data_IF_078104315073
#
_entry.id   IF_078104315073
#
_cell.length_a   1.000
_cell.length_b   1.000
_cell.length_c   1.000
_cell.angle_alpha   90.00
_cell.angle_beta   90.00
_cell.angle_gamma   90.00
#
_symmetry.space_group_name_H-M   'P 1'
#
loop_
_entity.id
_entity.type
_entity.pdbx_description
1 polymer ?
#
# COMPACT_ATOMS: atom_id res chain seq x y z
N UNK A 1 -29.71 29.09 6.15
CA UNK A 1 -29.34 28.90 5.23
C UNK A 1 -29.80 27.14 4.88
N UNK A 2 -30.91 26.60 4.06
CA UNK A 2 -31.59 25.37 4.32
C UNK A 2 -31.08 24.11 4.06
N UNK A 3 -30.49 23.54 4.38
CA UNK A 3 -30.06 22.65 4.51
C UNK A 3 -31.06 21.19 3.70
N UNK A 4 -30.10 21.83 2.21
CA UNK A 4 -30.92 20.78 0.76
C UNK A 4 -31.03 19.68 0.82
N UNK A 5 -31.93 18.79 0.51
CA UNK A 5 -31.86 17.53 0.87
C UNK A 5 -30.83 16.77 0.93
N UNK A 6 -30.60 15.68 1.50
CA UNK A 6 -29.75 14.62 1.96
C UNK A 6 -30.24 13.33 0.96
N UNK A 7 -30.99 13.99 0.14
CA UNK A 7 -32.11 12.67 -0.81
C UNK A 7 -31.52 12.89 -2.11
N UNK A 8 -31.07 13.93 -2.64
CA UNK A 8 -30.66 13.76 -4.15
C UNK A 8 -28.82 13.85 -4.11
N UNK A 9 -27.92 14.10 -2.85
CA UNK A 9 -26.50 13.42 -2.73
C UNK A 9 -26.27 11.89 -3.04
N UNK A 10 -27.24 11.09 -2.18
CA UNK A 10 -27.49 9.95 -1.95
C UNK A 10 -27.31 8.67 -3.21
N UNK A 11 -28.25 9.37 -4.37
CA UNK A 11 -28.21 8.17 -5.74
C UNK A 11 -26.83 8.94 -6.64
N UNK A 12 -26.59 10.50 -6.10
CA UNK A 12 -25.34 10.63 -6.88
C UNK A 12 -24.05 10.07 -6.38
N UNK A 13 -23.95 9.94 -5.15
CA UNK A 13 -22.89 9.30 -4.50
C UNK A 13 -23.11 7.69 -4.62
N UNK A 14 -24.21 6.93 -4.75
CA UNK A 14 -24.12 5.48 -4.86
C UNK A 14 -23.44 5.48 -6.55
N UNK A 15 -24.05 6.10 -7.59
CA UNK A 15 -23.61 6.35 -9.08
C UNK A 15 -22.06 6.37 -8.88
N UNK A 16 -21.63 7.22 -8.41
CA UNK A 16 -20.25 7.29 -8.16
C UNK A 16 -19.80 6.14 -7.71
N UNK A 17 -19.62 5.23 -6.33
CA UNK A 17 -19.47 4.22 -6.09
C UNK A 17 -19.72 3.38 -6.72
N UNK A 18 -20.09 2.92 -7.46
CA UNK A 18 -20.77 1.51 -8.70
C UNK A 18 -20.51 2.11 -9.80
N UNK A 19 -19.50 3.14 -10.11
CA UNK A 19 -18.90 3.64 -11.73
C UNK A 19 -17.30 2.95 -11.12
N UNK A 20 -17.09 3.32 -9.73
CA UNK A 20 -15.60 3.48 -9.40
C UNK A 20 -15.32 1.60 -9.09
N UNK A 21 -16.24 0.74 -8.61
CA UNK A 21 -16.49 -0.56 -8.13
C UNK A 21 -16.41 -1.17 -9.46
N UNK A 22 -16.90 -0.97 -10.27
CA UNK A 22 -17.75 -1.36 -11.54
C UNK A 22 -16.25 -2.44 -12.57
N UNK A 23 -15.29 -1.89 -12.47
CA UNK A 23 -14.26 -2.18 -13.44
C UNK A 23 -13.71 -3.80 -12.06
N UNK A 24 -13.73 -3.42 -10.95
CA UNK A 24 -13.11 -4.43 -10.04
C UNK A 24 -14.53 -5.61 -10.01
N UNK A 25 -15.60 -5.59 -10.24
CA UNK A 25 -16.23 -6.45 -10.39
C UNK A 25 -16.44 -6.65 -11.84
N UNK A 26 -16.08 -6.53 -12.75
CA UNK A 26 -16.11 -6.93 -14.35
C UNK A 26 -14.64 -8.26 -13.47
N UNK A 27 -13.60 -7.20 -13.48
CA UNK A 27 -12.26 -8.07 -13.18
C UNK A 27 -12.06 -9.73 -12.74
N UNK A 28 -13.40 -9.66 -11.44
CA UNK A 28 -13.73 -10.69 -10.42
C UNK A 28 -14.68 -11.46 -11.03
N UNK A 29 -15.41 -10.92 -12.25
CA UNK A 29 -16.46 -11.78 -12.57
C UNK A 29 -15.90 -12.89 -14.37
N UNK A 30 -15.04 -11.60 -14.82
CA UNK A 30 -14.26 -12.83 -15.97
C UNK A 30 -13.15 -13.40 -15.59
N UNK A 31 -12.41 -13.44 -14.20
CA UNK A 31 -11.62 -14.49 -13.56
C UNK A 31 -12.54 -15.52 -13.01
N UNK A 32 -14.14 -15.79 -13.52
CA UNK A 32 -14.80 -17.38 -13.28
C UNK A 32 -15.47 -17.54 -14.51
N UNK A 33 -15.17 -16.82 -15.39
CA UNK A 33 -15.73 -17.19 -17.15
C UNK A 33 -14.94 -18.32 -17.70
N UNK A 34 -15.97 -19.46 -18.19
CA UNK A 34 -15.42 -20.09 -18.74
C UNK A 34 -14.89 -20.03 -20.02
N UNK A 35 -14.55 -18.84 -20.61
CA UNK A 35 -13.74 -18.66 -21.82
C UNK A 35 -12.36 -18.16 -21.72
N UNK A 36 -11.44 -18.49 -22.76
CA UNK A 36 -10.56 -18.06 -23.14
C UNK A 36 -9.93 -16.80 -23.43
N UNK A 37 -11.36 -16.15 -23.51
CA UNK A 37 -11.14 -14.36 -23.70
C UNK A 37 -11.88 -13.82 -23.14
N UNK A 38 -11.23 -12.55 -22.32
CA UNK A 38 -11.85 -12.01 -21.93
C UNK A 38 -13.35 -11.40 -22.16
N UNK A 39 -14.44 -12.12 -21.97
CA UNK A 39 -15.59 -11.86 -21.96
C UNK A 39 -16.82 -11.59 -21.05
N UNK A 40 -17.28 -10.20 -21.07
CA UNK A 40 -18.26 -9.84 -19.90
C UNK A 40 -19.63 -9.30 -20.86
N UNK A 41 -20.73 -10.24 -20.18
CA UNK A 41 -20.64 -11.08 -19.02
C UNK A 41 -20.73 -12.21 -19.59
N UNK A 42 -19.22 -13.20 -17.98
CA UNK A 42 -19.30 -14.06 -18.58
C UNK A 42 -20.57 -15.58 -18.48
N UNK A 43 -20.77 -16.51 -19.57
CA UNK A 43 -21.25 -17.19 -19.89
C UNK A 43 -21.66 -18.79 -19.01
N UNK A 44 -20.72 -18.76 -17.94
CA UNK A 44 -20.92 -19.53 -17.15
C UNK A 44 -19.42 -19.38 -15.67
N UNK A 45 -19.52 -20.44 -15.09
CA UNK A 45 -19.01 -20.19 -13.95
C UNK A 45 -17.64 -21.58 -13.95
N UNK A 46 -16.26 -21.00 -13.80
CA UNK A 46 -15.06 -22.13 -13.57
C UNK A 46 -14.36 -21.75 -12.51
N UNK A 47 -13.52 -22.45 -12.28
CA UNK A 47 -12.44 -22.09 -10.94
C UNK A 47 -11.01 -22.59 -12.07
N UNK A 48 -11.40 -22.95 -13.37
CA UNK A 48 -9.84 -23.28 -14.38
C UNK A 48 -8.78 -22.35 -14.30
N UNK A 49 -9.22 -21.09 -14.18
CA UNK A 49 -8.55 -20.03 -13.98
C UNK A 49 -7.26 -19.51 -13.22
N UNK A 50 -8.30 -20.05 -11.61
CA UNK A 50 -7.36 -20.59 -10.40
C UNK A 50 -6.48 -21.61 -10.22
N UNK A 51 -7.09 -22.41 -10.90
CA UNK A 51 -6.08 -24.09 -10.82
C UNK A 51 -4.93 -23.68 -11.86
N UNK A 52 -4.74 -22.92 -13.13
CA UNK A 52 -3.67 -22.96 -13.88
C UNK A 52 -2.72 -21.57 -12.81
N UNK A 53 -3.27 -20.63 -12.01
CA UNK A 53 -2.82 -19.43 -11.33
C UNK A 53 -1.45 -20.48 -10.27
N UNK A 54 -2.54 -21.50 -9.68
CA UNK A 54 -1.94 -22.18 -8.76
C UNK A 54 -0.61 -23.32 -9.56
N UNK A 55 -1.53 -23.79 -11.08
CA UNK A 55 -0.37 -24.46 -11.26
C UNK A 55 1.32 -23.70 -12.21
N UNK A 56 1.02 -22.67 -12.28
CA UNK A 56 1.85 -21.61 -12.87
C UNK A 56 3.12 -21.38 -11.40
N UNK A 57 4.30 -21.65 -11.61
CA UNK A 57 5.25 -21.27 -10.83
C UNK A 57 5.58 -20.01 -10.42
N UNK A 58 5.75 -19.49 -11.76
CA UNK A 58 5.58 -17.77 -12.53
C UNK A 58 4.85 -16.95 -11.19
N UNK A 59 3.52 -17.65 -11.51
CA UNK A 59 2.29 -16.66 -10.38
C UNK A 59 2.96 -17.11 -9.22
N UNK A 60 3.19 -18.04 -8.74
CA UNK A 60 2.67 -18.46 -7.10
C UNK A 60 3.94 -17.54 -6.96
N UNK A 61 5.27 -17.66 -7.51
CA UNK A 61 6.43 -17.13 -6.63
C UNK A 61 6.56 -15.70 -6.85
N UNK A 62 5.66 -14.98 -8.08
CA UNK A 62 5.67 -13.51 -8.22
C UNK A 62 4.65 -12.60 -7.29
N UNK A 63 3.49 -13.83 -7.01
CA UNK A 63 2.35 -13.56 -5.94
C UNK A 63 2.74 -13.41 -4.26
N UNK A 64 3.54 -14.90 -3.79
CA UNK A 64 3.56 -14.86 -2.69
C UNK A 64 4.94 -14.75 -2.21
N UNK A 65 5.91 -15.00 -2.76
CA UNK A 65 7.05 -15.20 -2.53
C UNK A 65 7.86 -13.50 -2.60
N UNK A 66 7.02 -12.67 -3.92
CA UNK A 66 7.84 -11.81 -4.06
C UNK A 66 6.74 -10.79 -3.78
N UNK A 67 5.65 -10.26 -4.19
CA UNK A 67 4.84 -9.67 -3.91
C UNK A 67 4.66 -8.98 -2.12
N UNK A 68 4.06 -10.21 -1.73
CA UNK A 68 3.20 -10.07 -0.62
C UNK A 68 4.60 -10.55 -0.11
N UNK A 69 5.82 -10.94 0.19
CA UNK A 69 6.23 -10.46 0.74
C UNK A 69 7.82 -9.11 1.09
N UNK A 70 7.48 -8.31 -0.25
CA UNK A 70 7.82 -6.89 -0.11
C UNK A 70 6.82 -6.15 0.80
N UNK A 71 5.81 -6.55 0.24
CA UNK A 71 4.23 -5.86 0.24
C UNK A 71 4.48 -5.62 1.91
N UNK A 72 4.69 -6.80 2.53
CA UNK A 72 4.67 -6.81 3.89
C UNK A 72 6.08 -6.31 4.77
N UNK A 73 7.52 -6.80 3.89
CA UNK A 73 8.28 -5.77 4.68
C UNK A 73 8.45 -4.17 4.38
N UNK A 74 7.74 -4.23 3.56
CA UNK A 74 7.81 -2.45 2.83
C UNK A 74 6.88 -2.26 3.92
N UNK A 75 5.95 -2.39 4.34
CA UNK A 75 4.89 -2.07 5.07
C UNK A 75 4.97 -1.79 6.65
N UNK A 76 5.66 -2.74 7.67
CA UNK A 76 6.07 -2.72 8.32
C UNK A 76 8.03 -1.96 8.47
N UNK A 77 8.97 -2.03 7.66
CA UNK A 77 9.91 -1.29 7.82
C UNK A 77 9.76 -0.29 7.73
N UNK A 78 8.63 0.21 6.52
CA UNK A 78 8.19 1.78 6.52
C UNK A 78 7.65 2.55 7.63
N UNK A 79 6.69 1.44 8.77
CA UNK A 79 6.25 2.04 9.11
C UNK A 79 7.20 2.15 10.55
N UNK A 80 8.34 1.51 10.95
CA UNK A 80 9.10 2.03 11.89
C UNK A 80 9.67 3.08 11.46
N UNK A 81 10.50 3.57 10.31
CA UNK A 81 11.67 4.21 9.62
C UNK A 81 10.55 6.21 9.92
N UNK A 82 9.03 5.52 9.00
CA UNK A 82 8.40 6.36 9.10
C UNK A 82 7.95 7.27 10.52
N UNK A 83 7.37 6.46 11.65
CA UNK A 83 6.89 6.85 12.25
C UNK A 83 8.65 7.34 13.75
N UNK A 84 9.54 6.99 13.00
CA UNK A 84 11.09 7.82 13.79
C UNK A 84 11.09 9.18 12.97
N UNK A 85 10.97 9.06 12.15
CA UNK A 85 11.00 10.42 10.87
C UNK A 85 9.89 11.44 11.52
N UNK A 86 8.73 10.94 11.35
CA UNK A 86 7.78 12.19 11.90
C UNK A 86 7.28 12.42 13.34
N UNK A 87 8.43 11.11 14.40
CA UNK A 87 8.75 12.06 15.56
C UNK A 87 9.50 13.04 16.02
N UNK A 88 10.84 12.80 15.00
CA UNK A 88 11.76 13.77 14.39
C UNK A 88 11.24 15.24 14.11
N UNK A 89 10.41 14.74 12.95
CA UNK A 89 9.96 16.30 12.18
C UNK A 89 9.08 16.84 13.40
N UNK A 90 8.15 15.83 13.79
CA UNK A 90 6.94 16.92 14.88
C UNK A 90 7.48 17.48 16.30
N UNK A 91 8.86 16.62 16.97
CA UNK A 91 9.07 16.67 18.29
C UNK A 91 10.27 17.39 18.41
N UNK A 92 11.14 17.49 17.71
CA UNK A 92 12.23 18.16 17.60
C UNK A 92 12.62 19.83 16.67
N UNK A 93 12.51 20.58 17.41
CA UNK A 93 12.70 21.57 16.61
C UNK A 93 14.88 21.87 16.46
N UNK A 94 15.17 21.61 14.92
CA UNK A 94 16.21 21.82 14.17
C UNK A 94 16.58 22.52 13.28
N UNK A 95 17.69 22.88 12.97
CA UNK A 95 17.88 23.60 11.72
C UNK A 95 17.73 22.92 10.38
N UNK A 96 16.93 23.13 9.41
CA UNK A 96 16.85 22.80 8.39
C UNK A 96 15.59 21.86 8.18
N UNK A 97 14.78 21.86 9.67
CA UNK A 97 14.27 21.19 9.48
C UNK A 97 12.66 20.80 8.18
N UNK A 98 12.25 22.19 7.79
CA UNK A 98 11.87 21.83 6.40
C UNK A 98 12.12 21.46 5.51
N UNK A 99 13.38 21.26 5.22
CA UNK A 99 14.24 20.97 3.96
C UNK A 99 14.15 19.33 4.31
N UNK A 100 14.68 18.83 5.87
CA UNK A 100 14.58 17.45 6.02
C UNK A 100 13.06 17.27 5.66
N UNK A 101 12.04 17.57 6.04
CA UNK A 101 10.68 17.65 5.33
C UNK A 101 10.35 17.16 4.50
N UNK A 102 10.87 18.49 3.28
CA UNK A 102 11.01 18.21 2.10
C UNK A 102 11.25 17.09 1.46
N UNK A 103 12.67 16.59 1.43
CA UNK A 103 13.26 15.61 1.11
C UNK A 103 12.39 14.19 1.62
N UNK A 104 12.07 14.24 2.83
CA UNK A 104 11.21 12.91 2.99
C UNK A 104 9.89 12.40 2.10
N UNK A 105 9.54 13.96 1.83
CA UNK A 105 8.23 13.88 1.06
C UNK A 105 8.52 14.09 -0.04
N UNK A 106 9.53 14.32 -0.91
CA UNK A 106 9.91 14.31 -2.17
C UNK A 106 9.25 13.51 -3.25
N UNK A 107 9.86 12.05 -2.86
CA UNK A 107 9.37 11.14 -3.92
C UNK A 107 7.78 10.92 -3.82
N UNK A 108 6.78 11.33 -2.96
CA UNK A 108 5.31 12.03 -3.32
C UNK A 108 4.88 12.65 -4.54
N UNK A 109 6.06 13.96 -4.75
CA UNK A 109 6.21 14.70 -5.88
C UNK A 109 6.46 14.24 -7.37
N UNK A 110 7.42 13.02 -6.87
CA UNK A 110 8.31 12.77 -8.20
C UNK A 110 7.78 11.51 -9.21
N UNK A 111 7.60 11.58 -10.15
CA UNK A 111 6.93 10.04 -10.86
C UNK A 111 7.35 9.01 -10.46
N UNK A 112 6.81 8.14 -10.13
CA UNK A 112 7.21 6.56 -9.75
C UNK A 112 7.87 5.93 -10.74
N UNK A 113 7.82 6.10 -12.33
CA UNK A 113 8.40 5.54 -13.15
C UNK A 113 9.65 6.05 -13.37
N UNK A 114 10.19 7.51 -13.37
CA UNK A 114 11.57 7.74 -13.21
C UNK A 114 11.60 7.71 -11.57
N UNK A 115 11.36 7.84 -10.77
CA UNK A 115 11.92 6.75 -9.71
C UNK A 115 12.58 5.81 -9.50
N UNK A 116 11.64 5.35 -10.74
CA UNK A 116 12.43 3.53 -10.78
C UNK A 116 13.57 3.38 -11.75
N UNK A 117 13.63 4.41 -12.70
CA UNK A 117 14.84 4.46 -14.08
C UNK A 117 16.29 4.77 -12.69
N UNK A 118 15.62 5.80 -12.17
CA UNK A 118 17.10 6.45 -11.38
C UNK A 118 17.43 6.03 -10.52
N UNK A 119 16.85 4.86 -9.51
CA UNK A 119 17.39 3.90 -8.51
C UNK A 119 17.77 2.42 -9.63
N UNK A 120 17.22 2.28 -10.77
CA UNK A 120 17.63 1.19 -11.66
C UNK A 120 19.08 1.89 -12.19
N UNK A 121 19.76 3.25 -12.58
CA UNK A 121 21.37 3.37 -13.40
C UNK A 121 21.60 3.65 -11.80
N UNK A 122 21.23 3.90 -10.38
CA UNK A 122 22.24 4.25 -9.79
C UNK A 122 22.16 2.97 -8.99
N UNK A 123 21.89 1.70 -8.61
CA UNK A 123 22.32 0.03 -9.11
C UNK A 123 23.27 -0.22 -10.08
N UNK A 124 23.07 -0.28 -10.80
CA UNK A 124 23.60 -0.17 -12.06
C UNK A 124 24.99 0.06 -12.35
N UNK A 125 25.50 1.52 -11.51
CA UNK A 125 26.80 2.07 -11.83
C UNK A 125 26.91 1.59 -10.25
N UNK A 126 26.67 1.00 -9.48
CA UNK A 126 26.99 0.25 -7.89
C UNK A 126 27.67 -1.43 -8.61
N UNK A 127 26.96 -1.67 -9.39
CA UNK A 127 27.10 -3.21 -9.99
C UNK A 127 26.50 -4.06 -8.75
N UNK A 128 25.29 -3.65 -8.70
CA UNK A 128 24.60 -4.10 -7.54
C UNK A 128 22.92 -4.93 -8.50
N UNK A 129 22.94 -5.89 -8.38
CA UNK A 129 22.31 -6.82 -9.25
C UNK A 129 20.71 -6.92 -8.43
N UNK A 130 19.85 -7.10 -9.20
CA UNK A 130 18.21 -7.09 -9.21
C UNK A 130 18.08 -8.15 -8.45
N UNK A 131 17.66 -7.83 -7.07
CA UNK A 131 17.15 -8.77 -6.03
C UNK A 131 15.85 -8.24 -5.57
N UNK A 132 15.36 -9.48 -4.32
CA UNK A 132 13.95 -9.09 -3.48
C UNK A 132 14.64 -7.40 -3.06
N UNK A 133 15.93 -7.59 -2.65
CA UNK A 133 16.06 -6.55 -1.61
C UNK A 133 16.45 -5.03 -2.45
N UNK A 134 16.92 -5.10 -3.72
CA UNK A 134 17.12 -3.90 -4.51
C UNK A 134 15.18 -3.66 -4.70
N UNK A 135 14.42 -4.34 -4.70
CA UNK A 135 13.17 -3.88 -4.90
C UNK A 135 12.37 -3.54 -3.91
N UNK A 136 12.81 -4.27 -2.39
CA UNK A 136 12.12 -3.91 -0.78
C UNK A 136 12.98 -1.76 -0.87
N UNK A 137 14.47 -2.00 -1.23
CA UNK A 137 14.86 -0.96 -1.01
C UNK A 137 13.95 0.42 -1.59
N UNK A 138 13.62 0.00 -3.07
CA UNK A 138 13.11 0.72 -3.78
C UNK A 138 11.48 1.51 -2.96
N UNK A 139 11.07 0.05 -2.79
CA UNK A 139 9.52 0.09 -1.89
C UNK A 139 9.39 0.87 -0.80
N UNK A 140 10.73 0.76 -0.11
CA UNK A 140 10.70 1.94 0.97
C UNK A 140 10.80 3.76 0.76
N UNK A 141 11.19 3.63 -0.19
CA UNK A 141 11.18 5.35 -0.76
C UNK A 141 10.21 5.80 -0.94
N UNK A 142 9.18 4.70 -1.82
CA UNK A 142 7.79 5.07 -2.10
C UNK A 142 6.68 5.15 -0.94
N UNK A 143 6.86 4.23 -0.09
CA UNK A 143 6.27 3.68 1.29
C UNK A 143 6.43 5.09 2.37
N UNK A 144 7.36 5.13 2.53
CA UNK A 144 7.77 6.08 3.96
C UNK A 144 7.17 6.77 4.08
N UNK A 145 7.01 7.76 3.00
CA UNK A 145 6.76 8.88 2.52
C UNK A 145 5.04 8.84 3.00
N UNK A 146 4.34 7.82 3.06
CA UNK A 146 2.65 7.99 3.43
C UNK A 146 2.96 7.43 5.10
N UNK A 147 3.56 6.98 5.56
CA UNK A 147 3.84 6.79 6.73
C UNK A 147 4.16 8.24 7.59
N UNK A 148 5.10 8.55 7.70
CA UNK A 148 5.21 9.87 7.77
C UNK A 148 3.79 10.82 7.92
N UNK A 149 3.15 10.77 6.91
CA UNK A 149 1.80 12.27 7.08
C UNK A 149 1.12 11.26 7.57
N UNK A 150 0.77 10.07 7.92
CA UNK A 150 -0.27 9.53 8.65
C UNK A 150 -0.02 9.76 10.01
N UNK A 151 1.46 9.45 10.20
CA UNK A 151 2.14 9.50 12.28
C UNK A 151 1.65 10.86 12.82
N UNK A 152 2.25 12.15 11.52
CA UNK A 152 2.44 13.23 11.88
C UNK A 152 1.07 13.86 12.18
N UNK A 153 0.02 13.63 11.15
CA UNK A 153 -1.34 13.83 11.48
C UNK A 153 -1.56 13.36 12.88
N UNK A 154 -1.25 12.50 13.25
CA UNK A 154 -1.79 11.58 14.20
C UNK A 154 -1.19 11.66 15.98
N UNK A 155 0.11 12.79 15.41
CA UNK A 155 1.21 13.42 16.69
C UNK A 155 0.47 14.53 16.76
N UNK A 156 -0.18 15.35 15.22
CA UNK A 156 -0.56 16.98 15.94
C UNK A 156 -1.72 16.69 16.69
N UNK A 157 -2.25 15.75 16.58
CA UNK A 157 -4.11 15.70 17.29
C UNK A 157 -3.56 15.28 18.51
N UNK A 158 -2.31 14.75 18.66
CA UNK A 158 -2.17 14.12 20.08
C UNK A 158 -2.32 15.60 21.11
N UNK A 159 -2.58 15.72 22.48
CA UNK A 159 -2.68 16.68 23.52
C UNK A 159 -1.10 16.05 24.24
N UNK A 160 0.00 17.07 24.34
CA UNK A 160 1.01 17.11 24.97
C UNK A 160 1.02 16.55 26.38
N UNK A 161 0.16 17.33 27.28
CA UNK A 161 -0.24 16.78 28.20
C UNK A 161 -0.36 15.68 29.19
N UNK A 162 -0.54 14.87 28.04
CA UNK A 162 -1.05 13.42 28.42
C UNK A 162 0.72 12.84 28.66
N UNK A 163 1.43 12.81 28.38
CA UNK A 163 3.08 12.35 28.51
C UNK A 163 3.36 13.10 29.66
N UNK A 164 3.33 14.77 29.75
CA UNK A 164 3.66 15.28 30.98
C UNK A 164 3.40 14.83 32.17
N UNK A 165 1.89 14.44 32.23
CA UNK A 165 0.65 14.09 33.36
C UNK A 165 1.55 12.37 33.83
N UNK A 166 1.91 11.37 32.49
CA UNK A 166 2.45 10.13 33.14
C UNK A 166 3.31 10.68 33.66
N UNK A 167 4.41 11.69 33.15
CA UNK A 167 5.75 11.52 33.62
C UNK A 167 6.01 12.55 35.21
N UNK A 168 4.75 13.17 35.31
CA UNK A 168 4.32 13.56 36.80
C UNK A 168 3.67 12.62 37.95
N UNK A 169 3.35 11.63 37.15
CA UNK A 169 3.02 10.33 37.65
C UNK A 169 4.50 9.45 38.02
N UNK A 170 5.38 9.44 37.88
CA UNK A 170 6.99 8.91 38.20
C UNK A 170 6.94 8.14 36.52
N UNK A 171 6.55 8.37 35.93
CA UNK A 171 6.88 7.47 34.29
C UNK A 171 8.10 7.90 34.00
N UNK A 172 9.48 7.51 33.44
CA UNK A 172 10.30 7.63 32.25
C UNK A 172 9.55 8.27 31.31
N UNK A 173 10.45 9.05 30.18
CA UNK A 173 9.67 9.18 29.00
C UNK A 173 9.54 8.44 28.13
N UNK A 174 10.61 7.23 28.12
CA UNK A 174 10.47 6.34 27.38
C UNK A 174 9.08 5.55 27.70
N UNK A 175 8.65 5.17 29.33
CA UNK A 175 7.69 4.88 29.37
C UNK A 175 6.34 5.41 28.85
N UNK A 176 6.42 6.65 28.94
CA UNK A 176 5.44 7.75 28.71
C UNK A 176 5.18 7.18 27.33
N UNK A 177 6.13 7.17 26.42
CA UNK A 177 5.72 7.17 25.47
C UNK A 177 5.20 5.67 24.91
N UNK A 178 5.84 4.49 25.25
CA UNK A 178 5.51 3.44 25.09
C UNK A 178 3.89 2.96 25.96
N UNK A 179 3.65 3.53 26.75
CA UNK A 179 2.30 3.08 27.50
C UNK A 179 1.29 4.42 27.21
N UNK A 180 1.61 5.73 26.81
CA UNK A 180 0.80 6.40 26.43
C UNK A 180 0.87 6.66 25.18
N UNK A 181 1.76 7.45 24.13
CA UNK A 181 2.05 7.91 23.11
C UNK A 181 1.60 6.63 21.97
N UNK A 182 2.55 5.70 22.34
CA UNK A 182 1.99 4.70 21.50
C UNK A 182 1.01 4.16 20.44
N UNK A 183 -0.02 3.86 22.07
CA UNK A 183 -0.87 2.95 22.18
C UNK A 183 -2.17 4.29 21.55
N UNK A 184 -1.76 5.54 21.64
CA UNK A 184 -3.20 6.45 20.91
C UNK A 184 -2.18 6.52 19.73
N UNK A 185 -1.29 6.54 18.92
CA UNK A 185 -0.95 6.41 17.77
C UNK A 185 -1.32 4.90 17.01
N UNK A 186 -1.93 4.41 17.80
CA UNK A 186 -2.18 3.04 16.86
C UNK A 186 -3.10 3.15 15.74
N UNK A 187 -3.90 4.11 15.69
CA UNK A 187 -4.93 4.03 14.15
C UNK A 187 -4.36 4.59 13.12
N UNK A 188 -3.32 5.65 13.69
CA UNK A 188 -2.60 6.28 12.30
C UNK A 188 -1.07 5.61 11.71
N UNK A 189 -0.73 4.61 12.74
CA UNK A 189 0.42 3.49 12.54
C UNK A 189 -0.34 2.53 11.83
N UNK A 190 -1.54 2.16 11.94
CA UNK A 190 -1.96 1.17 11.55
C UNK A 190 -2.50 1.20 10.33
N UNK A 191 -3.33 2.84 9.77
CA UNK A 191 -3.34 3.34 8.37
C UNK A 191 -2.19 3.64 7.58
N UNK A 192 -1.06 4.25 8.82
CA UNK A 192 0.27 4.30 7.15
C UNK A 192 0.55 2.96 7.07
N UNK A 193 0.83 1.55 7.66
CA UNK A 193 0.99 0.45 7.33
C UNK A 193 -0.13 -0.02 6.63
N UNK A 194 -1.02 0.36 6.34
CA UNK A 194 -2.06 -0.05 5.21
C UNK A 194 -1.91 0.29 4.12
N UNK A 195 -1.76 1.90 3.77
CA UNK A 195 -1.42 2.52 2.67
C UNK A 195 0.33 2.37 2.44
N UNK A 196 1.15 2.15 2.87
CA UNK A 196 2.54 1.29 2.86
C UNK A 196 2.34 -0.23 2.17
N UNK A 197 1.48 -1.04 2.64
CA UNK A 197 1.29 -2.36 1.83
C UNK A 197 0.38 -2.58 0.56
N UNK A 198 -0.63 -1.62 0.79
CA UNK A 198 -1.09 -1.37 -0.71
C UNK A 198 -0.28 -0.48 -1.71
N UNK A 199 -0.11 0.34 -1.53
CA UNK A 199 1.37 1.24 -2.77
C UNK A 199 2.31 0.06 -2.83
N UNK A 200 2.89 -0.86 -2.19
CA UNK A 200 4.09 -1.78 -2.24
C UNK A 200 3.56 -3.00 -3.26
N UNK A 201 2.07 -3.77 -2.48
CA UNK A 201 1.82 -4.50 -3.00
C UNK A 201 1.07 -4.53 -4.36
N UNK A 202 0.59 -3.49 -5.04
CA UNK A 202 0.08 -2.85 -6.24
C UNK A 202 0.68 -2.17 -7.05
N UNK A 203 2.25 -1.86 -6.62
CA UNK A 203 3.38 -0.96 -7.67
C UNK A 203 3.62 -1.70 -8.92
N UNK A 204 3.59 -1.10 -9.47
CA UNK A 204 4.21 -1.45 -11.15
C UNK A 204 5.04 -0.83 -11.27
N UNK A 205 5.17 0.65 -11.58
CA UNK A 205 6.00 1.39 -12.29
C UNK A 205 6.92 1.63 -11.96
N UNK A 206 7.73 1.24 -10.16
CA UNK A 206 9.19 1.77 -9.84
C UNK A 206 9.62 0.00 -10.00
N UNK A 207 8.54 -1.19 -9.65
CA UNK A 207 9.09 -2.34 -9.94
C UNK A 207 8.93 -2.87 -11.27
N UNK A 208 8.88 -2.47 -12.50
CA UNK A 208 8.78 -2.33 -13.78
C UNK A 208 10.90 -2.26 -13.65
N UNK A 209 11.31 -0.99 -13.40
CA UNK A 209 12.69 -1.24 -13.50
C UNK A 209 13.56 -1.96 -12.08
N UNK A 210 12.84 -2.46 -11.46
CA UNK A 210 13.86 -2.95 -10.00
C UNK A 210 13.42 -4.42 -10.16
N UNK A 211 12.45 -5.05 -11.13
CA UNK A 211 12.44 -6.44 -10.96
C UNK A 211 13.82 -7.08 -11.73
N UNK A 212 13.96 -8.19 -11.18
CA UNK A 212 15.03 -9.26 -11.89
C UNK A 212 14.26 -10.54 -12.21
N UNK A 213 14.66 -12.03 -13.00
CA UNK A 213 14.29 -12.99 -12.89
C UNK A 213 13.81 -13.79 -11.77
N UNK A 214 14.35 -13.40 -10.49
CA UNK A 214 13.87 -14.01 -9.56
C UNK A 214 13.10 -12.82 -8.00
N UNK A 215 12.74 -11.91 -8.62
CA UNK A 215 12.64 -10.71 -8.07
C UNK A 215 11.20 -10.12 -8.58
N UNK A 216 10.38 -10.60 -9.55
CA UNK A 216 9.86 -10.01 -10.79
C UNK A 216 8.04 -10.18 -9.37
N UNK A 217 7.62 -8.52 -9.26
CA UNK A 217 6.28 -8.61 -9.05
C UNK A 217 5.34 -9.54 -9.40
N UNK A 218 4.04 -9.47 -8.58
CA UNK A 218 2.76 -9.66 -9.50
C UNK A 218 2.26 -8.84 -10.25
N UNK A 219 2.19 -7.56 -9.95
CA UNK A 219 1.86 -6.24 -10.83
C UNK A 219 2.93 -6.40 -12.20
N UNK A 220 3.76 -6.46 -11.95
CA UNK A 220 4.83 -6.32 -13.42
C UNK A 220 4.81 -7.89 -14.31
N UNK A 221 4.39 -9.12 -13.41
CA UNK A 221 4.15 -10.26 -13.98
C UNK A 221 3.27 -10.44 -15.02
N UNK A 222 2.21 -9.60 -14.35
CA UNK A 222 0.60 -9.58 -15.22
C UNK A 222 0.88 -8.65 -16.20
N UNK A 223 1.55 -7.49 -16.07
CA UNK A 223 1.35 -6.31 -17.22
C UNK A 223 2.59 -7.00 -18.73
N UNK A 224 3.29 -7.91 -17.85
CA UNK A 224 4.15 -8.86 -19.36
C UNK A 224 3.20 -9.52 -19.83
N UNK A 225 2.67 -10.48 -19.37
CA UNK A 225 1.80 -11.54 -19.72
C UNK A 225 0.65 -11.14 -20.74
N UNK A 226 -0.05 -9.53 -20.20
CA UNK A 226 -0.79 -8.79 -20.89
C UNK A 226 -0.44 -8.26 -22.15
N UNK A 227 0.94 -8.09 -22.21
CA UNK A 227 1.84 -8.03 -23.39
C UNK A 227 2.05 -8.74 -24.43
N UNK A 228 1.86 -10.10 -24.27
CA UNK A 228 2.36 -11.28 -24.87
C UNK A 228 1.38 -12.62 -25.07
N UNK A 229 0.56 -12.09 -24.29
CA UNK A 229 -0.39 -13.50 -24.14
C UNK A 229 -1.73 -13.78 -23.94
N UNK A 230 -2.49 -12.67 -23.03
CA UNK A 230 -3.68 -11.98 -22.88
C UNK A 230 -4.68 -13.25 -22.41
N UNK A 231 -4.34 -14.28 -21.42
CA UNK A 231 -4.49 -15.42 -20.84
C UNK A 231 -5.69 -14.85 -19.33
N UNK A 232 -6.57 -15.50 -19.44
CA UNK A 232 -7.51 -15.16 -18.36
C UNK A 232 -7.26 -15.51 -16.61
N UNK A 233 -6.08 -16.04 -16.82
CA UNK A 233 -5.34 -16.58 -15.55
C UNK A 233 -4.95 -15.47 -14.81
N UNK A 234 -4.72 -13.89 -15.97
CA UNK A 234 -4.41 -12.75 -15.27
C UNK A 234 -5.47 -12.39 -14.46
N UNK A 235 -7.00 -12.03 -15.28
CA UNK A 235 -7.80 -12.11 -14.18
C UNK A 235 -7.86 -12.87 -12.56
N UNK A 236 -7.87 -13.82 -12.73
CA UNK A 236 -7.81 -14.54 -11.75
C UNK A 236 -6.83 -14.17 -10.81
N UNK A 237 -5.45 -14.05 -10.96
CA UNK A 237 -4.43 -13.46 -10.27
C UNK A 237 -4.82 -12.04 -9.79
N UNK A 238 -5.51 -11.27 -10.72
CA UNK A 238 -6.01 -9.84 -10.20
C UNK A 238 -6.87 -9.72 -9.30
N UNK A 239 -8.00 -10.88 -9.48
CA UNK A 239 -8.94 -11.26 -8.35
C UNK A 239 -8.47 -11.31 -7.00
N UNK A 240 -7.63 -12.32 -7.03
CA UNK A 240 -7.02 -12.62 -6.02
C UNK A 240 -6.00 -11.70 -4.93
N UNK A 241 -5.83 -10.51 -5.60
CA UNK A 241 -5.33 -9.61 -5.64
C UNK A 241 -5.78 -8.16 -4.68
N UNK A 242 -7.20 -8.23 -5.39
CA UNK A 242 -8.36 -7.32 -4.83
C UNK A 242 -8.50 -7.85 -3.70
N UNK A 243 -8.93 -9.13 -3.44
CA UNK A 243 -9.32 -9.93 -2.56
C UNK A 243 -8.46 -9.79 -1.23
N UNK A 244 -7.41 -9.85 -1.87
CA UNK A 244 -6.58 -10.03 -0.11
C UNK A 244 -6.41 -7.99 0.63
N UNK A 245 -6.58 -7.08 -0.67
CA UNK A 245 -6.07 -5.67 -0.49
C UNK A 245 -7.85 -5.52 0.48
N UNK A 246 -8.96 -6.18 -0.44
CA UNK A 246 -10.63 -5.57 0.64
C UNK A 246 -10.11 -6.14 1.91
N UNK A 247 -9.72 -7.73 1.97
CA UNK A 247 -9.71 -8.40 3.31
C UNK A 247 -9.00 -7.83 4.32
N UNK A 248 -7.69 -7.42 4.26
CA UNK A 248 -6.81 -6.46 4.55
C UNK A 248 -7.76 -5.15 5.57
N UNK A 249 -8.24 -4.65 4.29
CA UNK A 249 -8.93 -3.25 5.12
C UNK A 249 -10.34 -3.94 6.07
N UNK A 250 -10.99 -4.72 5.51
CA UNK A 250 -11.95 -5.05 6.11
C UNK A 250 -11.55 -5.27 8.10
N UNK A 251 -10.56 -6.84 7.37
CA UNK A 251 -9.60 -6.74 8.87
C UNK A 251 -9.23 -5.78 9.92
N UNK A 252 -8.83 -4.86 9.35
CA UNK A 252 -7.79 -3.89 9.85
C UNK A 252 -9.06 -2.91 10.51
N UNK A 253 -10.34 -2.81 9.60
CA UNK A 253 -11.40 -1.77 10.25
C UNK A 253 -11.58 -2.22 11.47
N UNK A 254 -12.25 -3.83 11.33
CA UNK A 254 -12.89 -4.32 11.93
C UNK A 254 -12.28 -4.96 13.58
N UNK A 255 -10.95 -4.71 13.32
CA UNK A 255 -10.27 -4.46 14.64
C UNK A 255 -9.76 -3.21 15.40
N UNK A 256 -9.63 -2.46 14.60
CA UNK A 256 -9.24 -1.16 15.11
C UNK A 256 -10.21 0.00 15.30
N UNK A 257 -11.87 -0.49 15.20
CA UNK A 257 -12.62 0.03 14.66
C UNK A 257 -12.79 1.26 13.80
N UNK A 258 -11.83 1.85 13.37
CA UNK A 258 -11.68 2.60 12.45
C UNK A 258 -12.49 3.14 11.83
N UNK A 259 -13.51 3.87 12.24
CA UNK A 259 -14.43 4.71 11.58
C UNK A 259 -13.50 5.63 10.91
N UNK A 260 -14.19 4.79 9.44
CA UNK A 260 -13.52 5.96 8.14
C UNK A 260 -14.82 7.33 8.12
N UNK A 261 -14.16 7.88 8.36
CA UNK A 261 -15.19 9.45 8.38
C UNK A 261 -15.41 9.49 6.88
N UNK A 262 -16.47 8.90 6.63
CA UNK A 262 -16.90 9.39 5.65
C UNK A 262 -17.92 10.47 5.48
#
# INVERSE_FOLDING_TARGET
MSARSPRLLLPFVAAVYLGLLAPLVVVIAVSFGPSAAFEFPPRGVTLHWFEAFFASPAFVIAFFRVSLVVGLLAAALATVLGTCAALGLVRFRFFGREAVETFFLAPLLVPEILLGAALYLFYARLAVQASIWTLLCGHLVICTPYVIRSVTAGLVGLDPRLEEAAMSLGATRVQAFFKVTLPLLRSSLVSGAIFAFIISFSDINLALFLSGPQSTSLPVHIFSQIQWQGDPTIAAASSMQIVIIGLLILVVQRIFRLRLVV
#
